data_IF_053136743877
#
_entry.id   IF_053136743877
#
_cell.length_a   1.000
_cell.length_b   1.000
_cell.length_c   1.000
_cell.angle_alpha   90.00
_cell.angle_beta   90.00
_cell.angle_gamma   90.00
#
_symmetry.space_group_name_H-M   'P 1'
#
loop_
_entity.id
_entity.type
_entity.pdbx_description
1 polymer ?
#
# COMPACT_ATOMS: atom_id res chain seq x y z
N UNK A 1 -42.88 28.39 25.75
CA UNK A 1 -41.79 28.67 26.51
C UNK A 1 -40.76 28.65 27.37
N UNK A 2 -40.29 27.71 26.85
CA UNK A 2 -38.66 27.52 27.47
C UNK A 2 -37.71 28.14 26.80
N UNK A 3 -36.39 28.58 27.35
CA UNK A 3 -35.54 29.28 26.27
C UNK A 3 -34.61 28.53 25.94
N UNK A 4 -33.94 29.15 24.67
CA UNK A 4 -32.48 28.26 23.90
C UNK A 4 -31.67 29.15 24.92
N UNK A 5 -30.50 28.32 25.22
CA UNK A 5 -29.13 28.26 25.51
C UNK A 5 -28.20 28.03 24.76
N UNK A 6 -27.50 28.57 23.64
CA UNK A 6 -26.46 28.36 23.10
C UNK A 6 -25.17 28.69 24.19
N UNK A 7 -24.57 27.81 24.20
CA UNK A 7 -23.11 28.15 25.16
C UNK A 7 -22.22 28.00 23.73
N UNK A 8 -21.71 29.48 23.39
CA UNK A 8 -20.93 29.59 22.42
C UNK A 8 -19.36 29.69 23.06
N UNK A 9 -18.76 28.54 23.03
CA UNK A 9 -17.09 28.52 23.56
C UNK A 9 -16.50 28.53 22.78
N UNK A 10 -16.30 29.82 23.22
CA UNK A 10 -15.16 30.50 22.05
C UNK A 10 -13.58 30.33 22.36
N UNK A 11 -13.55 28.92 21.64
CA UNK A 11 -11.59 28.77 21.34
C UNK A 11 -11.08 30.32 21.54
N UNK A 12 -9.74 30.10 22.67
CA UNK A 12 -8.90 30.92 22.44
C UNK A 12 -7.93 30.80 21.55
N UNK A 13 -7.98 31.31 20.07
CA UNK A 13 -7.04 31.31 19.49
C UNK A 13 -5.52 31.61 20.06
N UNK A 14 -4.89 31.13 20.91
CA UNK A 14 -3.54 31.31 20.66
C UNK A 14 -2.92 31.79 19.75
N UNK A 15 -2.61 33.06 19.52
CA UNK A 15 -1.70 33.98 18.41
C UNK A 15 0.03 33.04 19.18
N UNK A 16 0.16 31.93 18.86
CA UNK A 16 1.68 31.89 18.43
C UNK A 16 2.44 32.79 18.36
N UNK A 17 2.82 33.27 19.27
CA UNK A 17 4.06 34.63 18.85
C UNK A 17 5.05 33.80 17.86
N UNK A 18 5.46 34.16 17.29
CA UNK A 18 6.64 33.71 16.38
C UNK A 18 7.86 34.68 17.45
N UNK A 19 7.88 33.81 18.53
CA UNK A 19 9.30 33.71 18.98
C UNK A 19 10.42 34.14 17.89
N UNK A 20 11.25 35.65 17.45
CA UNK A 20 11.86 35.75 16.94
C UNK A 20 13.03 35.68 17.79
N UNK A 21 13.73 34.35 17.38
CA UNK A 21 15.08 33.97 18.10
C UNK A 21 15.94 35.01 17.47
N UNK A 22 16.12 35.98 18.67
CA UNK A 22 17.15 36.91 18.55
C UNK A 22 18.13 36.34 18.84
N UNK A 23 18.94 35.87 17.57
CA UNK A 23 20.46 35.51 17.86
C UNK A 23 21.02 37.10 18.53
N UNK A 24 20.94 36.57 19.50
CA UNK A 24 22.08 37.96 20.32
C UNK A 24 23.20 36.96 20.27
N UNK A 25 23.96 37.79 19.38
CA UNK A 25 25.28 37.29 19.25
C UNK A 25 25.98 37.84 20.24
N UNK A 26 25.72 37.61 21.98
CA UNK A 26 26.66 38.11 23.51
C UNK A 26 28.18 37.29 22.20
N UNK A 27 28.89 38.57 22.38
CA UNK A 27 30.16 38.20 21.78
C UNK A 27 31.06 37.50 22.93
N UNK A 28 30.64 36.29 22.88
CA UNK A 28 31.55 35.58 24.13
C UNK A 28 33.08 36.07 24.19
N UNK A 29 33.43 36.64 25.49
CA UNK A 29 34.48 37.62 25.28
C UNK A 29 35.78 36.53 24.51
N UNK A 30 36.09 37.19 23.74
CA UNK A 30 37.45 36.56 22.65
C UNK A 30 38.49 36.41 23.26
N UNK A 31 38.57 35.59 24.44
CA UNK A 31 39.49 35.29 24.72
C UNK A 31 40.77 35.29 23.49
N UNK A 32 42.02 35.86 24.29
CA UNK A 32 42.54 36.85 23.12
C UNK A 32 43.38 35.30 22.32
N UNK A 33 42.75 34.16 21.48
CA UNK A 33 43.38 33.40 20.52
C UNK A 33 44.13 34.25 19.35
N UNK A 34 45.55 34.15 20.08
CA UNK A 34 46.36 34.60 18.95
C UNK A 34 46.07 34.16 17.36
N UNK A 35 45.96 34.78 16.38
CA UNK A 35 45.09 34.46 15.07
C UNK A 35 45.55 33.33 14.68
N UNK A 36 46.80 32.51 14.75
CA UNK A 36 47.40 31.29 14.25
C UNK A 36 46.63 30.02 15.24
N UNK A 37 46.08 30.47 16.05
CA UNK A 37 44.91 29.05 16.56
C UNK A 37 43.44 29.36 16.49
N UNK A 38 43.04 30.79 15.75
CA UNK A 38 42.13 30.90 15.25
C UNK A 38 42.01 30.43 13.72
N UNK A 39 42.88 30.84 12.98
CA UNK A 39 43.57 29.79 11.62
C UNK A 39 43.22 28.54 11.67
N UNK A 40 43.86 27.85 12.37
CA UNK A 40 44.12 25.85 12.76
C UNK A 40 42.40 25.89 13.40
N UNK A 41 41.63 26.34 14.42
CA UNK A 41 40.13 26.20 14.24
C UNK A 41 39.91 26.28 12.99
N UNK A 42 39.83 27.26 12.43
CA UNK A 42 39.05 27.63 11.44
C UNK A 42 39.07 26.57 9.99
N UNK A 43 40.57 26.20 10.17
CA UNK A 43 41.01 25.45 9.03
C UNK A 43 40.66 23.81 9.42
N UNK A 44 40.56 23.26 10.48
CA UNK A 44 39.94 22.04 10.97
C UNK A 44 37.66 22.09 11.21
N UNK A 45 37.55 23.14 10.96
CA UNK A 45 36.26 22.95 10.58
C UNK A 45 35.94 23.24 9.41
N UNK A 46 36.79 23.59 8.57
CA UNK A 46 36.90 23.77 7.54
C UNK A 46 36.75 22.57 6.37
N UNK A 47 38.44 21.53 7.00
CA UNK A 47 38.37 20.43 6.80
C UNK A 47 37.43 19.52 7.15
N UNK A 48 37.01 19.35 8.11
CA UNK A 48 36.52 18.59 8.76
C UNK A 48 34.29 18.82 7.75
N UNK A 49 34.09 19.65 7.54
CA UNK A 49 32.97 20.12 6.83
C UNK A 49 32.92 19.42 5.43
N UNK A 50 34.05 20.27 5.01
CA UNK A 50 34.13 19.52 3.40
C UNK A 50 34.33 18.05 3.03
N UNK A 51 34.88 17.20 4.23
CA UNK A 51 34.66 15.64 4.29
C UNK A 51 33.17 15.38 4.27
N UNK A 52 32.53 15.64 5.38
CA UNK A 52 31.87 15.40 5.63
C UNK A 52 30.69 15.62 4.30
N UNK A 53 30.72 16.97 3.99
CA UNK A 53 29.88 17.05 2.14
C UNK A 53 30.52 16.55 1.30
N UNK A 54 31.44 15.79 1.22
CA UNK A 54 31.89 15.06 -0.13
C UNK A 54 31.69 13.50 0.19
N UNK A 55 30.87 13.32 0.94
CA UNK A 55 31.02 11.99 1.95
C UNK A 55 29.55 11.32 1.57
N UNK A 56 28.42 12.99 1.81
CA UNK A 56 26.95 12.74 1.80
C UNK A 56 26.82 12.41 0.19
N UNK A 57 26.17 10.85 0.17
CA UNK A 57 25.78 10.25 -0.80
C UNK A 57 24.69 11.24 -1.22
N UNK A 58 24.18 11.36 -2.56
CA UNK A 58 23.06 12.28 -3.14
C UNK A 58 21.14 11.08 -3.15
N UNK A 59 21.21 11.73 -2.19
CA UNK A 59 19.62 11.63 -1.36
C UNK A 59 18.46 12.12 -3.08
N UNK A 60 18.37 11.00 -3.42
CA UNK A 60 17.76 10.79 -4.74
C UNK A 60 16.31 10.57 -4.09
N UNK A 61 15.41 11.88 -4.36
CA UNK A 61 13.98 11.99 -3.83
C UNK A 61 12.97 11.69 -5.42
N UNK A 62 13.42 10.52 -5.95
CA UNK A 62 12.92 10.04 -7.48
C UNK A 62 11.89 9.54 -7.15
N UNK A 63 10.62 10.11 -6.94
CA UNK A 63 9.19 9.64 -6.17
C UNK A 63 8.77 8.82 -7.51
N UNK A 64 9.32 8.61 -8.64
CA UNK A 64 8.82 8.17 -9.67
C UNK A 64 9.42 6.87 -10.04
N UNK A 65 10.29 6.58 -9.52
CA UNK A 65 11.23 4.85 -9.12
C UNK A 65 10.76 4.25 -8.24
N UNK A 66 10.14 5.27 -7.15
CA UNK A 66 10.32 4.47 -5.74
C UNK A 66 8.46 3.99 -6.04
N UNK A 67 7.35 5.08 -6.59
CA UNK A 67 6.50 5.02 -6.41
C UNK A 67 5.68 5.75 -5.49
N UNK A 68 4.61 6.28 -5.48
CA UNK A 68 3.89 7.08 -4.26
C UNK A 68 3.04 5.85 -3.38
N UNK A 69 3.31 6.21 -1.82
CA UNK A 69 3.24 5.24 -1.20
C UNK A 69 1.80 5.11 -0.99
N UNK A 70 1.09 4.33 -0.99
CA UNK A 70 -0.10 3.73 -1.09
C UNK A 70 -1.18 4.21 0.29
N UNK A 71 -2.28 5.00 0.78
CA UNK A 71 -2.24 5.56 2.12
C UNK A 71 -3.43 3.91 3.27
N UNK A 72 -3.00 4.09 4.26
CA UNK A 72 -3.44 2.74 5.07
C UNK A 72 -5.32 3.48 4.96
N UNK A 73 -5.73 2.33 4.23
CA UNK A 73 -7.43 2.31 4.40
C UNK A 73 -7.93 1.48 5.41
N UNK A 74 -8.54 1.47 6.18
CA UNK A 74 -9.38 1.16 6.86
C UNK A 74 -10.37 -0.01 6.65
N UNK A 75 -10.01 -1.35 6.08
CA UNK A 75 -10.44 -2.52 5.97
C UNK A 75 -10.63 -3.19 7.71
N UNK A 76 -12.16 -3.74 7.00
CA UNK A 76 -12.47 -4.53 8.28
C UNK A 76 -12.03 -5.60 8.69
N UNK A 77 -11.57 -6.40 8.09
CA UNK A 77 -10.14 -7.71 8.25
C UNK A 77 -9.04 -7.26 8.51
N UNK A 78 -8.87 -5.81 8.93
CA UNK A 78 -7.14 -5.67 9.35
C UNK A 78 -7.35 -5.78 11.46
N UNK A 79 -8.69 -5.35 11.64
CA UNK A 79 -8.22 -5.29 13.31
C UNK A 79 -8.60 -7.06 13.55
N UNK A 80 -7.55 -7.04 14.64
CA UNK A 80 -7.09 -8.03 15.65
C UNK A 80 -8.40 -9.09 15.68
N UNK A 81 -8.21 -10.05 15.31
CA UNK A 81 -9.31 -11.05 15.42
C UNK A 81 -10.80 -11.00 14.67
N UNK A 82 -10.78 -10.04 13.24
CA UNK A 82 -11.62 -9.99 12.74
C UNK A 82 -11.45 -10.76 11.13
N UNK A 83 -12.57 -11.09 10.60
CA UNK A 83 -12.62 -12.14 9.85
C UNK A 83 -13.13 -11.31 8.30
N UNK A 84 -12.80 -12.38 7.30
CA UNK A 84 -13.19 -11.83 6.41
C UNK A 84 -14.46 -11.38 5.92
N UNK A 85 -15.41 -10.21 5.09
CA UNK A 85 -16.79 -10.08 4.80
C UNK A 85 -17.09 -10.81 3.58
N UNK A 86 -17.40 -11.82 4.14
CA UNK A 86 -17.98 -13.26 3.00
C UNK A 86 -19.29 -12.54 1.63
N UNK A 87 -19.64 -11.71 2.31
CA UNK A 87 -20.52 -10.49 1.44
C UNK A 87 -19.74 -9.99 0.56
N UNK A 88 -18.75 -9.12 0.83
CA UNK A 88 -17.72 -8.53 -0.04
C UNK A 88 -17.10 -9.35 -1.13
N UNK A 89 -16.86 -10.58 -0.44
CA UNK A 89 -15.94 -11.92 -1.05
C UNK A 89 -16.74 -11.99 -2.29
N UNK A 90 -18.36 -12.38 -1.96
CA UNK A 90 -19.19 -12.43 -3.22
C UNK A 90 -19.14 -11.63 -4.27
N UNK A 91 -19.49 -10.03 -3.91
CA UNK A 91 -19.43 -9.31 -4.80
C UNK A 91 -18.27 -9.48 -5.81
N UNK A 92 -17.11 -9.03 -4.95
CA UNK A 92 -16.22 -8.84 -5.60
C UNK A 92 -15.56 -10.24 -6.68
N UNK A 93 -15.79 -11.42 -6.16
CA UNK A 93 -15.88 -12.08 -7.33
C UNK A 93 -17.01 -12.35 -8.19
N UNK A 94 -17.77 -11.40 -8.49
CA UNK A 94 -18.60 -10.95 -9.61
C UNK A 94 -18.07 -9.76 -10.50
N UNK A 95 -17.18 -8.82 -9.94
CA UNK A 95 -15.98 -8.35 -10.57
C UNK A 95 -15.06 -9.19 -11.00
N UNK A 96 -14.45 -9.60 -10.53
CA UNK A 96 -13.33 -10.40 -11.08
C UNK A 96 -14.00 -10.79 -12.57
N UNK A 97 -15.09 -11.86 -12.35
CA UNK A 97 -15.74 -12.63 -13.36
C UNK A 97 -16.11 -11.65 -14.87
N UNK A 98 -16.70 -10.54 -14.60
CA UNK A 98 -17.43 -9.47 -15.01
C UNK A 98 -15.75 -8.61 -16.04
N UNK A 99 -14.82 -8.04 -15.29
CA UNK A 99 -14.35 -7.29 -15.87
C UNK A 99 -12.72 -7.43 -15.72
N UNK A 100 -12.14 -8.39 -14.94
CA UNK A 100 -10.80 -9.07 -14.29
C UNK A 100 -10.61 -10.13 -15.37
N UNK A 101 -11.46 -11.14 -15.42
CA UNK A 101 -10.81 -12.50 -15.98
C UNK A 101 -10.84 -12.68 -17.34
N UNK A 102 -11.43 -11.43 -18.23
CA UNK A 102 -10.50 -11.20 -19.91
C UNK A 102 -9.12 -11.02 -20.11
N UNK A 103 -8.41 -10.60 -18.72
CA UNK A 103 -6.73 -10.53 -19.45
C UNK A 103 -5.89 -11.03 -17.86
N UNK A 104 -6.68 -10.97 -17.09
CA UNK A 104 -6.12 -11.68 -15.23
C UNK A 104 -6.61 -13.17 -15.66
N UNK A 105 -5.79 -13.76 -15.04
CA UNK A 105 -5.93 -15.35 -14.89
C UNK A 105 -6.39 -15.72 -13.12
N UNK A 106 -6.42 -16.49 -12.36
CA UNK A 106 -6.45 -17.20 -11.71
C UNK A 106 -5.95 -18.77 -11.46
N UNK A 107 -5.54 -18.71 -11.72
CA UNK A 107 -4.78 -20.56 -11.55
C UNK A 107 -4.25 -20.96 -10.57
N UNK A 108 -4.75 -20.16 -9.34
CA UNK A 108 -4.52 -20.90 -7.59
C UNK A 108 -5.30 -21.19 -7.17
N UNK A 109 -6.31 -20.62 -7.64
CA UNK A 109 -7.56 -20.68 -7.12
C UNK A 109 -8.96 -21.61 -7.87
N UNK A 110 -9.43 -23.13 -6.64
CA UNK A 110 -9.97 -23.63 -7.69
C UNK A 110 -11.63 -23.54 -7.63
N UNK A 111 -12.52 -24.26 -8.16
CA UNK A 111 -13.71 -23.44 -8.13
C UNK A 111 -13.99 -24.38 -6.57
N UNK A 112 -13.94 -25.32 -5.86
CA UNK A 112 -13.81 -25.74 -4.54
C UNK A 112 -13.69 -24.72 -3.16
N UNK A 113 -12.89 -23.53 -3.72
CA UNK A 113 -12.45 -22.76 -2.69
C UNK A 113 -13.47 -21.53 -2.78
N UNK A 114 -14.24 -21.67 -3.86
CA UNK A 114 -15.70 -20.45 -3.24
C UNK A 114 -16.45 -21.53 -2.21
N UNK A 115 -16.93 -22.73 -2.39
CA UNK A 115 -18.08 -23.57 -1.87
C UNK A 115 -17.37 -23.51 -0.54
N UNK A 116 -18.53 -22.89 0.37
CA UNK A 116 -18.67 -22.28 1.70
C UNK A 116 -18.15 -20.72 2.11
N UNK A 117 -17.58 -20.34 0.89
CA UNK A 117 -16.97 -18.71 1.39
C UNK A 117 -17.40 -18.17 0.89
N UNK A 118 -17.87 -17.76 0.18
CA UNK A 118 -18.46 -17.13 -1.30
C UNK A 118 -19.91 -17.42 -1.80
N UNK A 119 -20.11 -18.83 -2.44
CA UNK A 119 -20.87 -19.91 -2.70
C UNK A 119 -21.23 -20.93 -2.19
N UNK A 120 -22.64 -21.44 -2.36
CA UNK A 120 -22.64 -22.68 -2.38
C UNK A 120 -22.21 -24.18 -3.48
N UNK A 121 -22.30 -24.97 -2.93
CA UNK A 121 -21.73 -26.19 -4.07
C UNK A 121 -22.84 -26.09 -5.51
N UNK A 122 -24.09 -25.76 -4.83
CA UNK A 122 -24.76 -25.56 -6.83
C UNK A 122 -24.48 -24.89 -7.31
N UNK A 123 -24.23 -23.84 -6.64
CA UNK A 123 -24.11 -22.18 -7.75
C UNK A 123 -22.49 -22.57 -8.14
N UNK A 124 -21.84 -22.96 -7.30
CA UNK A 124 -20.22 -23.31 -7.82
C UNK A 124 -20.42 -24.43 -8.83
N UNK A 125 -20.84 -25.11 -9.18
CA UNK A 125 -21.41 -26.30 -10.30
C UNK A 125 -21.52 -25.82 -10.91
N UNK A 126 -22.52 -24.96 -11.32
CA UNK A 126 -23.12 -23.98 -12.13
C UNK A 126 -22.52 -23.24 -12.37
N UNK A 127 -21.40 -22.54 -12.23
CA UNK A 127 -20.51 -21.59 -12.66
C UNK A 127 -19.59 -22.34 -13.24
N UNK A 128 -19.45 -23.81 -13.04
CA UNK A 128 -18.13 -24.50 -13.32
C UNK A 128 -18.42 -24.93 -14.88
N UNK A 129 -20.19 -25.59 -14.81
CA UNK A 129 -20.25 -26.27 -15.91
C UNK A 129 -21.01 -25.05 -16.84
N UNK A 130 -20.22 -23.55 -17.12
CA UNK A 130 -20.38 -23.12 -18.26
C UNK A 130 -19.53 -22.63 -18.80
N UNK A 131 -17.90 -23.50 -18.02
CA UNK A 131 -16.93 -23.50 -19.05
C UNK A 131 -16.60 -24.65 -19.51
N UNK A 132 -15.78 -25.02 -20.71
CA UNK A 132 -14.74 -25.89 -20.94
C UNK A 132 -13.79 -26.61 -21.16
N UNK A 133 -13.26 -27.49 -20.33
CA UNK A 133 -11.93 -27.87 -20.49
C UNK A 133 -11.59 -29.52 -21.09
N UNK A 134 -10.15 -28.61 -22.24
CA UNK A 134 -9.60 -29.87 -22.27
C UNK A 134 -9.37 -30.86 -21.71
N UNK A 135 -9.53 -32.56 -21.53
CA UNK A 135 -8.99 -33.28 -20.74
C UNK A 135 -8.75 -34.54 -21.67
N UNK A 136 -8.07 -35.67 -21.29
CA UNK A 136 -7.47 -37.00 -22.61
C UNK A 136 -6.22 -37.23 -21.95
N UNK A 137 -5.96 -38.00 -22.78
CA UNK A 137 -6.38 -38.37 -24.36
C UNK A 137 -7.40 -39.72 -24.08
N UNK A 138 -8.45 -39.94 -24.80
CA UNK A 138 -9.56 -41.38 -24.59
C UNK A 138 -8.91 -42.19 -25.66
N UNK A 139 -10.08 -43.25 -25.39
CA UNK A 139 -9.19 -45.10 -25.97
C UNK A 139 -8.39 -44.71 -27.45
N UNK A 140 -8.65 -43.62 -28.37
CA UNK A 140 -8.50 -43.62 -29.54
C UNK A 140 -7.31 -42.88 -29.86
N UNK A 141 -6.95 -42.07 -28.27
CA UNK A 141 -5.71 -41.43 -28.33
C UNK A 141 -6.26 -39.62 -28.60
N UNK A 142 -7.36 -39.24 -28.78
CA UNK A 142 -7.34 -38.03 -28.73
C UNK A 142 -8.13 -37.30 -27.85
N UNK A 143 -7.67 -35.61 -27.21
CA UNK A 143 -7.79 -34.80 -26.44
C UNK A 143 -9.78 -34.46 -26.43
N UNK A 144 -10.30 -34.20 -25.79
CA UNK A 144 -11.78 -33.92 -25.70
C UNK A 144 -12.53 -33.34 -24.84
N UNK A 145 -13.37 -32.09 -25.01
CA UNK A 145 -13.76 -31.43 -23.94
C UNK A 145 -14.57 -31.94 -22.77
N UNK A 146 -14.94 -31.09 -21.55
CA UNK A 146 -15.65 -31.50 -20.89
C UNK A 146 -15.44 -30.52 -19.71
N UNK A 147 -16.50 -30.26 -19.03
CA UNK A 147 -17.33 -29.21 -18.01
C UNK A 147 -16.91 -30.39 -16.42
N UNK A 148 -15.58 -29.88 -15.83
CA UNK A 148 -14.97 -30.33 -14.43
C UNK A 148 -14.92 -28.97 -13.66
N UNK A 149 -16.18 -29.62 -12.59
CA UNK A 149 -16.31 -28.32 -11.50
C UNK A 149 -15.00 -28.67 -10.56
N UNK A 150 -13.84 -29.41 -10.51
CA UNK A 150 -13.26 -29.67 -9.57
C UNK A 150 -11.85 -29.15 -9.76
N UNK A 151 -11.74 -28.54 -11.28
CA UNK A 151 -10.60 -27.79 -11.88
C UNK A 151 -10.59 -26.79 -11.48
N UNK A 152 -9.52 -25.87 -11.96
CA UNK A 152 -9.18 -24.25 -11.74
C UNK A 152 -9.67 -23.44 -12.48
N UNK A 153 -10.75 -22.30 -11.92
CA UNK A 153 -10.83 -21.27 -12.53
C UNK A 153 -10.54 -21.05 -13.83
N UNK A 154 -10.98 -20.76 -15.03
CA UNK A 154 -10.25 -20.74 -16.54
C UNK A 154 -9.62 -19.57 -16.53
N UNK A 155 -8.47 -19.75 -17.09
CA UNK A 155 -7.63 -18.77 -17.36
C UNK A 155 -8.08 -17.46 -19.13
N UNK A 156 -7.76 -16.54 -19.02
CA UNK A 156 -8.21 -16.04 -20.26
C UNK A 156 -7.62 -16.21 -21.26
N UNK A 157 -5.66 -16.38 -21.13
CA UNK A 157 -5.14 -16.60 -22.08
C UNK A 157 -4.32 -18.19 -21.79
N UNK A 158 -4.40 -19.14 -23.31
CA UNK A 158 -3.75 -20.11 -23.00
C UNK A 158 -2.23 -20.00 -23.12
N UNK A 159 -1.63 -18.96 -23.77
CA UNK A 159 -0.21 -18.79 -23.56
C UNK A 159 0.57 -17.15 -22.56
N UNK A 160 1.35 -17.04 -22.09
CA UNK A 160 1.51 -16.13 -21.81
C UNK A 160 2.38 -15.20 -23.03
#
# INVERSE_FOLDING_TARGET
MFRLSAQSTRKAVQRVAVQARFQSTSAAAASSMTAKNASLAAAGVATVGTLAYLSMESVDANMAADGLHAPAYPWDHKKNLATFDHAAIRRGYQVYKEVCAACHSLDRIAWRNLIGVSHTEAEVKAMAEEHEYTDGPNDVGDMFERPEPETWVPSPQISP
#
